data_IF_529604878805
#
_entry.id   IF_529604878805
#
_cell.length_a   1.000
_cell.length_b   1.000
_cell.length_c   1.000
_cell.angle_alpha   90.00
_cell.angle_beta   90.00
_cell.angle_gamma   90.00
#
_symmetry.space_group_name_H-M   'P 1'
#
loop_
_entity.id
_entity.type
_entity.pdbx_description
1 polymer ?
#
# COMPACT_ATOMS: atom_id res chain seq x y z
N UNK A 1 -14.38 -18.58 -1.41
CA UNK A 1 -13.38 -17.18 -0.86
C UNK A 1 -15.02 -17.01 -0.86
N UNK A 2 -15.33 -15.94 0.24
CA UNK A 2 -16.78 -15.31 0.39
C UNK A 2 -16.04 -14.01 0.60
N UNK A 3 -16.21 -13.28 -0.63
CA UNK A 3 -15.55 -11.59 0.02
C UNK A 3 -16.45 -11.03 0.82
N UNK A 4 -15.63 -10.50 1.86
CA UNK A 4 -16.41 -9.52 2.53
C UNK A 4 -16.84 -8.46 1.65
N UNK A 5 -17.79 -8.07 2.07
CA UNK A 5 -18.57 -6.64 1.12
C UNK A 5 -17.70 -5.60 1.68
N UNK A 6 -17.90 -4.96 2.80
CA UNK A 6 -17.21 -4.42 3.43
C UNK A 6 -15.63 -4.19 2.56
N UNK A 7 -14.90 -4.88 2.69
CA UNK A 7 -13.21 -4.72 1.83
C UNK A 7 -13.67 -4.66 0.35
N UNK A 8 -14.18 -5.08 -0.48
CA UNK A 8 -15.21 -4.90 -1.97
C UNK A 8 -15.08 -3.39 -1.70
N UNK A 9 -15.95 -2.51 -1.21
CA UNK A 9 -16.16 -1.44 -1.15
C UNK A 9 -15.28 -0.61 -0.45
N UNK A 10 -14.32 -0.88 0.40
CA UNK A 10 -13.05 -0.07 0.36
C UNK A 10 -12.18 -0.04 -0.70
N UNK A 11 -12.08 -0.83 -1.50
CA UNK A 11 -10.77 -1.38 -2.78
C UNK A 11 -11.67 -0.38 -3.92
N UNK A 12 -13.23 -0.55 -3.75
CA UNK A 12 -13.92 0.37 -4.81
C UNK A 12 -13.50 1.83 -4.76
N UNK A 13 -13.49 2.42 -2.94
CA UNK A 13 -13.80 3.99 -2.59
C UNK A 13 -12.11 4.15 -3.21
N UNK A 14 -11.30 3.63 -2.82
CA UNK A 14 -9.86 3.70 -3.36
C UNK A 14 -9.26 3.81 -4.60
N UNK A 15 -9.87 3.09 -5.71
CA UNK A 15 -10.39 3.55 -6.97
C UNK A 15 -10.91 4.38 -7.31
N UNK A 16 -11.82 4.65 -6.99
CA UNK A 16 -12.38 5.76 -7.31
C UNK A 16 -12.24 7.30 -6.93
N UNK A 17 -11.27 7.46 -5.60
CA UNK A 17 -10.72 8.40 -5.23
C UNK A 17 -9.62 8.71 -6.02
N UNK A 18 -8.73 7.84 -6.25
CA UNK A 18 -7.24 8.21 -7.60
C UNK A 18 -7.92 8.62 -8.99
N UNK A 19 -9.13 7.82 -9.47
CA UNK A 19 -10.14 8.47 -10.46
C UNK A 19 -10.61 10.03 -10.54
N UNK A 20 -11.20 10.23 -9.58
CA UNK A 20 -11.37 11.48 -9.27
C UNK A 20 -9.65 12.67 -8.95
N UNK A 21 -9.19 12.54 -8.22
CA UNK A 21 -7.55 12.79 -8.29
C UNK A 21 -7.18 12.64 -9.88
N UNK A 22 -7.35 12.40 -10.38
CA UNK A 22 -6.56 11.89 -11.87
C UNK A 22 -7.73 12.97 -12.70
N UNK A 23 -8.66 12.64 -12.95
CA UNK A 23 -9.94 13.90 -13.37
C UNK A 23 -10.10 15.75 -12.99
N UNK A 24 -9.37 15.66 -11.40
CA UNK A 24 -9.19 17.02 -11.27
C UNK A 24 -8.28 17.75 -11.66
N UNK A 25 -8.22 18.66 -12.76
CA UNK A 25 -6.76 19.73 -12.74
C UNK A 25 -6.22 20.10 -12.22
N UNK A 26 -6.55 20.47 -10.94
CA UNK A 26 -6.06 21.75 -9.57
C UNK A 26 -5.73 20.80 -8.53
N UNK A 27 -5.78 19.47 -8.42
CA UNK A 27 -4.87 18.64 -7.94
C UNK A 27 -3.95 17.56 -8.82
N UNK A 28 -2.54 17.59 -8.47
CA UNK A 28 -1.69 16.65 -8.99
C UNK A 28 -1.44 16.97 -10.15
N UNK A 29 -1.99 18.33 -11.08
CA UNK A 29 -1.55 18.93 -12.41
C UNK A 29 -0.12 18.13 -13.18
N UNK A 30 -0.81 17.50 -13.98
CA UNK A 30 0.12 16.90 -14.99
C UNK A 30 0.72 15.45 -14.68
N UNK A 31 0.27 14.75 -13.59
CA UNK A 31 0.67 13.62 -13.09
C UNK A 31 -0.23 12.90 -12.79
N UNK A 32 -0.04 11.32 -13.07
CA UNK A 32 -1.30 10.33 -12.80
C UNK A 32 -1.18 9.49 -11.51
N UNK A 33 -1.78 9.41 -10.71
CA UNK A 33 -1.88 7.94 -9.46
C UNK A 33 -2.43 7.20 -10.10
N UNK A 34 -1.45 6.60 -9.61
CA UNK A 34 -1.71 4.77 -9.72
C UNK A 34 -1.88 4.27 -8.43
N UNK A 35 -2.54 3.11 -8.57
CA UNK A 35 -2.36 1.96 -7.08
C UNK A 35 -2.03 0.49 -7.35
N UNK A 36 -1.83 0.06 -5.93
CA UNK A 36 -1.75 -1.63 -5.87
C UNK A 36 -2.41 -1.70 -5.13
N UNK A 37 -3.38 -2.37 -5.35
CA UNK A 37 -4.43 -3.69 -3.72
C UNK A 37 -4.01 -5.03 -4.16
N UNK A 38 -4.03 -5.11 -2.92
CA UNK A 38 -3.58 -6.82 -2.11
C UNK A 38 -5.00 -7.08 -1.01
N UNK A 39 -5.34 -8.15 -0.65
CA UNK A 39 -5.93 -8.97 0.02
C UNK A 39 -5.30 -9.15 1.50
N UNK A 40 -5.32 -8.51 2.55
CA UNK A 40 -4.94 -8.91 3.87
C UNK A 40 -5.68 -9.82 4.44
N UNK A 41 -5.41 -11.08 4.18
CA UNK A 41 -6.65 -11.84 4.95
C UNK A 41 -6.56 -11.53 6.32
N UNK A 42 -7.78 -11.65 6.70
CA UNK A 42 -7.96 -11.23 8.20
C UNK A 42 -7.12 -12.19 9.70
N UNK A 43 -6.31 -12.96 9.49
CA UNK A 43 -5.89 -13.98 10.21
C UNK A 43 -4.58 -14.66 10.30
N UNK A 44 -3.66 -13.78 9.48
CA UNK A 44 -2.31 -14.81 9.23
C UNK A 44 -1.51 -14.43 7.47
N UNK A 45 -1.55 -12.71 7.40
CA UNK A 45 -0.38 -12.54 6.02
C UNK A 45 -0.59 -10.93 6.32
N UNK A 46 -0.43 -10.00 7.20
CA UNK A 46 -0.11 -8.66 6.85
C UNK A 46 1.54 -8.46 6.56
N UNK A 47 2.22 -9.54 6.68
CA UNK A 47 3.65 -9.58 5.82
C UNK A 47 3.69 -9.78 5.06
N UNK A 48 3.46 -10.53 3.96
CA UNK A 48 3.74 -10.15 2.67
C UNK A 48 3.32 -9.59 2.01
N UNK A 49 2.06 -8.64 2.09
CA UNK A 49 1.60 -7.54 1.53
C UNK A 49 2.52 -6.62 1.64
N UNK A 50 2.92 -6.69 3.00
CA UNK A 50 3.85 -5.32 2.98
C UNK A 50 5.27 -5.63 2.72
N UNK A 51 5.66 -7.06 2.53
CA UNK A 51 6.82 -7.10 1.65
C UNK A 51 6.85 -7.20 0.52
N UNK A 52 5.70 -7.47 -0.20
CA UNK A 52 5.09 -6.97 -1.55
C UNK A 52 5.35 -5.62 -1.87
N UNK A 53 4.72 -4.97 -1.35
CA UNK A 53 5.22 -3.19 -1.07
C UNK A 53 6.08 -2.37 -1.61
N UNK A 54 7.20 -2.93 -0.47
CA UNK A 54 8.11 -2.81 0.18
C UNK A 54 9.35 -3.74 -1.31
N UNK A 55 8.87 -4.70 -2.07
CA UNK A 55 9.98 -5.15 -2.92
C UNK A 55 10.65 -4.11 -4.32
N UNK A 56 11.24 -4.34 -4.95
CA UNK A 56 10.97 -3.44 -6.22
C UNK A 56 10.62 -3.94 -7.07
N UNK A 57 10.52 -4.09 -8.82
CA UNK A 57 9.58 -4.06 -10.01
C UNK A 57 10.03 -5.63 -10.09
N UNK A 58 11.31 -6.17 -9.87
CA UNK A 58 11.73 -7.86 -9.54
C UNK A 58 11.56 -7.95 -8.79
N UNK A 59 10.66 -8.45 -8.03
CA UNK A 59 9.95 -8.67 -6.74
C UNK A 59 10.96 -8.68 -5.38
N UNK A 60 12.52 -8.40 -5.84
CA UNK A 60 13.17 -8.66 -4.80
C UNK A 60 13.12 -7.52 -3.91
N UNK A 61 13.65 -7.81 -2.88
CA UNK A 61 13.95 -6.82 -1.13
C UNK A 61 15.67 -7.47 -0.85
N UNK A 62 16.26 -6.73 -0.88
CA UNK A 62 17.69 -6.99 -0.73
C UNK A 62 17.74 -6.84 0.82
N UNK A 63 18.32 -7.50 1.99
CA UNK A 63 18.55 -7.14 3.23
C UNK A 63 19.82 -6.05 3.47
N UNK A 64 19.34 -4.38 3.73
CA UNK A 64 20.49 -3.53 3.63
C UNK A 64 20.44 -2.86 5.05
N UNK A 65 21.85 -2.51 5.15
CA UNK A 65 21.61 -1.62 6.64
C UNK A 65 21.22 -0.44 6.79
N UNK A 66 20.89 0.16 5.30
CA UNK A 66 20.58 1.92 5.86
C UNK A 66 19.19 1.58 4.02
N UNK A 67 17.82 2.11 4.12
CA UNK A 67 16.65 2.25 3.29
C UNK A 67 16.56 3.62 3.02
N UNK A 68 17.57 4.67 3.69
CA UNK A 68 17.19 5.91 3.62
C UNK A 68 16.92 6.43 1.98
N UNK A 69 17.83 5.41 0.97
CA UNK A 69 18.03 5.95 -0.21
C UNK A 69 17.18 4.88 -1.44
N UNK A 70 16.44 4.20 -0.57
CA UNK A 70 15.97 2.66 -1.36
C UNK A 70 14.29 3.18 -2.27
N UNK A 71 14.05 2.80 -2.95
CA UNK A 71 12.85 3.05 -3.98
C UNK A 71 12.24 1.64 -4.00
N UNK A 72 11.33 1.60 -3.20
CA UNK A 72 10.33 0.51 -2.75
C UNK A 72 9.11 0.83 -4.37
N UNK A 73 8.01 -0.48 -4.70
CA UNK A 73 6.97 -0.42 -5.49
C UNK A 73 5.99 1.04 -5.20
N UNK A 74 5.65 1.40 -4.22
CA UNK A 74 5.10 2.21 -3.92
C UNK A 74 5.24 3.08 -2.71
N UNK A 75 4.47 4.53 -2.76
CA UNK A 75 4.65 6.09 -2.48
C UNK A 75 4.33 5.87 -1.04
N UNK A 76 3.15 5.46 -0.78
CA UNK A 76 2.51 5.41 0.02
C UNK A 76 1.56 4.09 0.29
N UNK A 77 1.08 4.05 1.64
CA UNK A 77 -0.02 2.64 1.94
C UNK A 77 -1.28 3.37 2.68
N UNK A 78 -2.32 2.28 2.45
CA UNK A 78 -3.59 3.20 2.63
C UNK A 78 -4.34 1.94 3.71
N UNK A 79 -4.27 1.79 4.74
CA UNK A 79 -5.21 0.56 5.69
C UNK A 79 -3.73 0.12 6.30
N UNK A 80 -3.94 -1.40 6.72
CA UNK A 80 -5.12 -1.90 6.91
C UNK A 80 -6.04 -1.54 8.02
N UNK A 81 -7.34 -1.83 7.87
CA UNK A 81 -8.80 -1.76 8.47
C UNK A 81 -8.44 -1.78 9.94
N UNK A 82 -7.78 -2.97 10.67
CA UNK A 82 -7.78 -3.11 11.97
C UNK A 82 -6.07 -2.88 12.55
N UNK A 83 -6.27 -2.48 13.38
CA UNK A 83 -5.35 -1.57 14.50
C UNK A 83 -3.97 -2.50 14.64
N UNK A 84 -4.23 -4.05 14.97
CA UNK A 84 -3.22 -5.12 15.36
C UNK A 84 -1.89 -5.05 13.85
N UNK A 85 -3.14 -5.38 12.86
CA UNK A 85 -2.20 -5.73 11.73
C UNK A 85 -2.06 -3.85 11.26
N UNK A 86 -2.35 -2.69 11.21
CA UNK A 86 -1.75 -1.59 10.80
C UNK A 86 -0.20 -1.48 11.89
N UNK A 87 -0.52 -1.28 12.98
CA UNK A 87 1.05 -1.53 13.68
C UNK A 87 1.62 -2.55 13.18
N UNK A 88 1.66 -3.61 13.20
CA UNK A 88 2.68 -4.50 12.13
C UNK A 88 3.40 -4.08 11.11
N UNK A 89 2.45 -3.90 10.08
CA UNK A 89 2.59 -3.03 8.79
C UNK A 89 3.47 -1.82 8.95
N UNK A 90 3.14 -0.72 9.82
CA UNK A 90 3.75 0.46 9.85
C UNK A 90 5.22 0.09 10.91
N UNK A 91 5.86 -0.71 11.80
CA UNK A 91 6.55 -0.89 11.87
C UNK A 91 8.01 -1.53 10.39
N UNK A 92 6.92 -2.28 9.45
CA UNK A 92 7.57 -2.56 8.36
C UNK A 92 7.90 -1.22 7.54
N UNK A 93 6.87 -0.67 7.36
CA UNK A 93 6.86 0.67 6.19
C UNK A 93 7.70 1.81 7.12
N UNK A 94 8.04 1.58 8.13
CA UNK A 94 8.82 3.04 9.21
C UNK A 94 10.22 2.56 8.59
N UNK A 95 10.46 1.45 8.66
CA UNK A 95 12.36 0.94 8.12
C UNK A 95 12.74 1.53 6.90
N UNK A 96 11.35 2.13 5.99
CA UNK A 96 11.98 2.44 4.52
C UNK A 96 11.22 3.73 4.50
N UNK A 97 11.11 4.49 5.63
CA UNK A 97 10.75 5.97 5.17
C UNK A 97 9.49 5.99 4.47
N UNK A 98 8.53 4.56 4.75
CA UNK A 98 7.39 5.31 3.90
C UNK A 98 5.98 5.34 4.66
N UNK A 99 4.98 6.57 3.90
CA UNK A 99 3.81 6.97 5.24
C UNK A 99 2.99 5.90 4.84
N UNK A 100 2.08 5.68 6.15
CA UNK A 100 1.00 4.77 6.16
C UNK A 100 0.02 5.72 7.07
#
# INVERSE_FOLDING_TARGET
YEMKVLGYNLMQAMRFAVEEINNDSSLLPSVLLGYEMVDTCYLSNNVQPVLYFLSQDDYSLPIQEDYSHYVPRVVAVIGPDNSDSAITVAHFLSLFLLPQ
#
